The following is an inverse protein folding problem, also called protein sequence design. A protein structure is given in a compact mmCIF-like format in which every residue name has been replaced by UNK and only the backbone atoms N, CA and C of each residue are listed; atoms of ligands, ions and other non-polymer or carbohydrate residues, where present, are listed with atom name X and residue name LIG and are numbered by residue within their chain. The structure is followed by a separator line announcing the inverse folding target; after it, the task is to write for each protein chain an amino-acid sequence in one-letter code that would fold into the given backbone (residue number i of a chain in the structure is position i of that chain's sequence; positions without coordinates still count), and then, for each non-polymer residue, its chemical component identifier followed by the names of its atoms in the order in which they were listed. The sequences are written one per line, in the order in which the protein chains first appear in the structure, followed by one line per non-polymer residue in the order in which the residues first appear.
data_IF_203317839194
#
_entry.id   IF_203317839194
#
_cell.length_a   1.000
_cell.length_b   1.000
_cell.length_c   1.000
_cell.angle_alpha   90.00
_cell.angle_beta   90.00
_cell.angle_gamma   90.00
#
_symmetry.space_group_name_H-M   'P 1'
#
loop_
_entity.id
_entity.type
_entity.pdbx_description
1 polymer ?
#
# COMPACT_ATOMS: atom_id res chain seq x y z
N UNK A 1 -19.75 -9.92 -14.35
CA UNK A 1 -19.71 -10.78 -12.99
C UNK A 1 -20.41 -11.14 -12.06
N UNK A 2 -21.79 -10.72 -11.64
CA UNK A 2 -22.78 -11.95 -10.74
C UNK A 2 -22.77 -12.94 -11.87
N UNK A 3 -23.04 -12.96 -12.48
CA UNK A 3 -23.65 -14.26 -13.74
C UNK A 3 -21.87 -15.30 -13.68
N UNK A 4 -20.75 -14.57 -13.41
CA UNK A 4 -19.49 -15.50 -13.94
C UNK A 4 -19.44 -16.38 -12.36
N UNK A 5 -19.62 -15.63 -11.38
CA UNK A 5 -18.99 -16.09 -10.11
C UNK A 5 -20.45 -16.97 -9.45
N UNK A 6 -21.73 -16.57 -9.82
CA UNK A 6 -22.75 -16.96 -9.30
C UNK A 6 -22.72 -17.09 -7.70
N UNK A 7 -23.21 -18.42 -7.30
CA UNK A 7 -23.25 -18.31 -5.59
C UNK A 7 -21.45 -18.58 -5.07
N UNK A 8 -20.69 -18.33 -6.09
CA UNK A 8 -19.48 -18.40 -5.26
C UNK A 8 -18.66 -17.12 -5.20
N UNK A 9 -19.95 -16.15 -5.19
CA UNK A 9 -19.38 -14.33 -4.55
C UNK A 9 -19.72 -14.28 -3.47
N UNK A 10 -20.07 -15.39 -2.65
CA UNK A 10 -19.82 -15.04 -1.32
C UNK A 10 -18.78 -15.23 -0.53
N UNK A 11 -17.71 -16.24 -1.19
CA UNK A 11 -16.56 -16.28 -0.57
C UNK A 11 -15.85 -14.84 -0.81
N UNK A 12 -16.05 -14.31 -1.40
CA UNK A 12 -15.26 -12.28 -1.83
C UNK A 12 -15.63 -11.97 -0.55
N UNK A 13 -14.77 -11.10 0.23
CA UNK A 13 -14.87 -9.92 1.17
C UNK A 13 -14.21 -9.08 0.72
N UNK A 14 -13.68 -8.70 -0.37
CA UNK A 14 -13.21 -7.55 -0.63
C UNK A 14 -12.93 -7.20 -2.11
N UNK A 15 -12.67 -5.99 -2.03
CA UNK A 15 -13.12 -4.98 -3.61
C UNK A 15 -11.90 -4.47 -3.35
N UNK A 16 -11.08 -4.53 -5.44
CA UNK A 16 -9.93 -3.78 -5.31
C UNK A 16 -10.74 -2.78 -6.12
N UNK A 17 -10.72 -1.55 -6.56
CA UNK A 17 -11.28 -0.40 -7.13
C UNK A 17 -9.70 0.07 -7.88
N UNK A 18 -9.94 0.55 -9.28
CA UNK A 18 -8.55 0.82 -9.74
C UNK A 18 -7.61 -0.06 -10.12
N UNK A 19 -6.66 0.35 -11.29
CA UNK A 19 -5.74 -0.43 -11.51
C UNK A 19 -3.98 -0.32 -11.18
N UNK A 20 -3.77 0.83 -11.32
CA UNK A 20 -2.42 1.47 -10.96
C UNK A 20 -2.58 2.14 -9.81
N UNK A 21 -2.99 3.44 -10.04
CA UNK A 21 -3.01 4.58 -9.12
C UNK A 21 -4.72 5.05 -8.66
N UNK A 22 -5.76 4.25 -7.85
CA UNK A 22 -7.21 4.79 -7.63
C UNK A 22 -7.18 5.93 -7.25
N UNK A 23 -6.33 6.62 -6.40
CA UNK A 23 -6.34 7.87 -6.00
C UNK A 23 -6.53 9.26 -6.78
N UNK A 24 -5.89 8.69 -7.52
CA UNK A 24 -5.93 10.21 -8.78
C UNK A 24 -7.23 9.63 -9.50
N UNK A 25 -8.27 8.89 -9.38
CA UNK A 25 -9.95 9.44 -10.01
C UNK A 25 -10.27 10.24 -8.75
N UNK A 26 -9.63 10.45 -7.12
CA UNK A 26 -10.60 11.40 -6.71
C UNK A 26 -11.68 10.92 -5.70
N UNK A 27 -11.65 11.25 -4.60
CA UNK A 27 -12.68 10.65 -3.53
C UNK A 27 -13.93 10.20 -3.89
N UNK A 28 -14.81 11.11 -4.89
CA UNK A 28 -15.77 10.98 -5.23
C UNK A 28 -16.38 9.84 -6.36
N UNK A 29 -15.18 9.80 -6.97
CA UNK A 29 -16.22 8.30 -7.87
C UNK A 29 -15.25 7.55 -7.49
N UNK A 30 -14.03 7.55 -6.35
CA UNK A 30 -13.83 6.46 -5.48
C UNK A 30 -14.67 5.94 -4.59
N UNK A 31 -15.55 6.49 -3.63
CA UNK A 31 -16.64 6.42 -3.09
C UNK A 31 -17.82 6.61 -3.66
N UNK A 32 -18.37 6.45 -4.70
CA UNK A 32 -19.53 6.29 -5.54
C UNK A 32 -19.56 4.80 -5.52
N UNK A 33 -18.22 4.75 -6.36
CA UNK A 33 -18.05 3.06 -7.57
C UNK A 33 -18.12 2.24 -6.06
N UNK A 34 -17.02 2.29 -4.70
CA UNK A 34 -16.83 1.74 -3.88
C UNK A 34 -18.87 1.57 -3.01
N UNK A 35 -19.46 2.41 -2.90
CA UNK A 35 -20.78 2.26 -2.48
C UNK A 35 -22.10 1.39 -3.35
N UNK A 36 -21.31 2.02 -4.70
CA UNK A 36 -22.70 0.66 -5.41
C UNK A 36 -22.06 -0.81 -5.99
N UNK A 37 -20.70 -0.97 -5.99
CA UNK A 37 -20.11 -2.19 -5.65
C UNK A 37 -21.02 -2.87 -4.28
N UNK A 38 -21.10 -1.97 -3.29
CA UNK A 38 -21.16 -2.66 -2.14
C UNK A 38 -22.71 -3.19 -2.34
N UNK A 39 -23.60 -2.28 -2.55
CA UNK A 39 -24.80 -2.68 -3.11
C UNK A 39 -24.71 -3.99 -3.73
N UNK A 40 -24.64 -3.34 -5.34
CA UNK A 40 -24.79 -4.66 -6.42
C UNK A 40 -23.92 -5.82 -6.21
N UNK A 41 -22.85 -5.95 -5.01
CA UNK A 41 -22.31 -7.49 -4.67
C UNK A 41 -22.89 -7.93 -3.55
N UNK A 42 -23.68 -7.22 -2.97
CA UNK A 42 -24.34 -7.59 -2.13
C UNK A 42 -24.17 -7.58 -0.62
N UNK A 43 -22.72 -6.90 -0.28
CA UNK A 43 -21.87 -7.30 0.85
C UNK A 43 -22.64 -6.93 2.55
N UNK A 44 -23.77 -6.57 2.72
CA UNK A 44 -24.57 -6.03 3.83
C UNK A 44 -24.79 -7.45 4.58
N UNK A 45 -25.04 -8.56 3.17
CA UNK A 45 -25.92 -9.50 3.71
C UNK A 45 -24.93 -11.12 3.84
N UNK A 46 -23.43 -11.03 4.11
CA UNK A 46 -22.81 -11.91 3.58
C UNK A 46 -21.99 -12.22 5.13
N UNK A 47 -21.79 -10.81 5.95
CA UNK A 47 -21.12 -11.35 6.99
C UNK A 47 -20.97 -10.73 8.33
N UNK A 48 -20.82 -10.73 9.67
CA UNK A 48 -20.26 -9.93 10.83
C UNK A 48 -19.12 -9.53 10.74
N UNK A 49 -18.66 -9.33 9.54
CA UNK A 49 -16.91 -8.50 9.20
C UNK A 49 -17.25 -7.90 8.45
N UNK A 50 -16.63 -6.55 8.52
CA UNK A 50 -17.03 -5.16 7.12
C UNK A 50 -15.98 -5.50 5.89
N UNK A 51 -16.38 -5.59 5.05
CA UNK A 51 -15.52 -6.38 3.76
C UNK A 51 -14.33 -5.44 4.06
N UNK A 52 -13.46 -5.48 2.51
CA UNK A 52 -12.02 -4.79 2.87
C UNK A 52 -12.25 -4.40 1.08
N UNK A 53 -12.08 -2.86 1.06
CA UNK A 53 -11.59 -1.96 -0.02
C UNK A 53 -10.11 -2.40 -0.02
N UNK A 54 -9.85 -2.29 -1.20
CA UNK A 54 -8.27 -2.14 -1.37
C UNK A 54 -7.98 -1.21 -2.56
N UNK A 55 -7.20 0.02 -2.62
CA UNK A 55 -6.84 0.75 -3.77
C UNK A 55 -5.20 1.25 -3.78
N UNK A 56 -4.87 1.35 -5.00
CA UNK A 56 -3.69 1.43 -5.15
C UNK A 56 -3.22 3.01 -5.43
N UNK A 57 -2.45 3.98 -5.22
CA UNK A 57 -1.68 4.89 -5.15
C UNK A 57 -0.34 5.39 -5.44
N UNK A 58 -0.15 6.51 -6.36
CA UNK A 58 1.42 6.85 -6.69
C UNK A 58 1.41 7.56 -5.36
N UNK A 59 3.06 8.20 -4.73
CA UNK A 59 3.31 8.94 -4.33
C UNK A 59 2.88 10.26 -4.42
N UNK A 60 2.58 10.74 -5.80
CA UNK A 60 2.15 12.14 -6.09
C UNK A 60 0.91 12.39 -5.69
N UNK A 61 -0.05 11.16 -5.74
CA UNK A 61 -1.81 11.15 -6.25
C UNK A 61 -1.78 10.84 -4.51
N UNK A 62 -1.43 10.21 -3.78
CA UNK A 62 -1.54 10.46 -2.61
C UNK A 62 -0.90 11.25 -1.64
N UNK A 63 -0.23 12.47 -2.18
CA UNK A 63 0.52 13.50 -1.66
C UNK A 63 -0.85 14.95 -1.91
N UNK A 64 -0.65 14.58 -3.01
CA UNK A 64 -2.12 15.75 -3.49
C UNK A 64 -3.61 15.28 -3.16
N UNK A 65 -3.72 14.03 -1.82
CA UNK A 65 -5.08 13.94 -2.11
C UNK A 65 -4.87 14.67 -0.09
N UNK A 66 -6.34 15.45 -0.36
CA UNK A 66 -6.82 16.08 1.17
C UNK A 66 -7.45 15.25 2.57
N UNK A 67 -7.49 15.99 3.15
CA UNK A 67 -7.88 15.16 4.70
C UNK A 67 -9.58 14.91 4.00
N UNK A 68 -9.93 15.80 3.23
CA UNK A 68 -11.69 14.96 2.57
C UNK A 68 -11.92 13.56 2.26
N UNK A 69 -10.80 13.10 1.52
CA UNK A 69 -10.78 11.86 0.44
C UNK A 69 -10.39 11.08 2.15
N UNK A 70 -9.56 11.00 2.92
CA UNK A 70 -9.91 9.83 4.30
C UNK A 70 -11.21 10.19 5.02
N UNK A 71 -11.52 11.82 5.20
CA UNK A 71 -12.67 11.77 5.73
C UNK A 71 -13.96 10.56 4.86
N UNK A 72 -14.15 10.66 3.81
CA UNK A 72 -15.08 10.33 2.81
C UNK A 72 -14.51 8.66 2.93
N UNK A 73 -13.52 8.15 2.78
CA UNK A 73 -12.97 6.85 2.76
C UNK A 73 -13.52 6.11 4.24
N UNK A 74 -13.13 6.83 5.32
CA UNK A 74 -13.47 6.37 6.93
C UNK A 74 -14.78 6.22 6.59
N UNK A 75 -15.51 7.07 6.35
CA UNK A 75 -17.20 6.67 6.31
C UNK A 75 -17.33 5.36 5.80
N UNK A 76 -17.12 5.06 4.48
CA UNK A 76 -17.60 3.94 3.54
C UNK A 76 -18.04 2.78 4.55
N UNK A 77 -18.48 1.65 4.01
CA UNK A 77 -18.77 0.27 4.70
C UNK A 77 -17.88 -0.83 4.77
N UNK A 78 -16.32 -0.25 4.66
CA UNK A 78 -15.49 -1.12 4.75
C UNK A 78 -14.17 -0.98 5.41
N UNK A 79 -13.44 -1.49 5.52
CA UNK A 79 -12.23 -1.28 6.25
C UNK A 79 -11.19 -1.13 4.56
N UNK A 80 -10.06 0.05 4.82
CA UNK A 80 -10.03 0.41 3.38
C UNK A 80 -8.17 0.61 3.54
N UNK A 81 -7.78 -0.18 2.82
CA UNK A 81 -6.32 -0.61 2.40
C UNK A 81 -5.98 0.32 1.26
N UNK A 82 -4.89 0.79 1.56
CA UNK A 82 -4.29 2.25 0.54
C UNK A 82 -2.99 1.55 0.39
N UNK A 83 -2.68 0.99 -0.50
CA UNK A 83 -0.88 0.56 -0.88
C UNK A 83 -0.24 1.81 -2.11
N UNK A 84 0.80 2.36 -1.20
CA UNK A 84 1.64 3.61 -1.31
C UNK A 84 2.73 3.16 -2.83
N UNK A 85 3.13 2.85 -3.96
CA UNK A 85 3.88 2.59 -4.69
C UNK A 85 5.31 3.69 -4.56
N UNK A 86 5.97 3.57 -3.47
CA UNK A 86 7.63 4.39 -3.05
C UNK A 86 8.73 4.00 -3.91
N UNK A 87 8.21 2.95 -4.12
CA UNK A 87 9.52 1.73 -4.54
C UNK A 87 11.04 2.67 -4.34
N UNK A 88 11.48 3.88 -3.51
CA UNK A 88 12.50 4.01 -3.19
C UNK A 88 12.61 5.28 -2.31
N UNK A 89 13.37 5.49 -1.61
CA UNK A 89 13.97 6.97 -0.70
C UNK A 89 14.84 6.98 -1.30
N UNK A 90 15.86 6.14 -2.37
CA UNK A 90 17.41 6.30 -2.55
C UNK A 90 17.35 7.40 -3.83
N UNK A 91 18.01 8.29 -4.02
CA UNK A 91 17.84 9.10 -5.42
C UNK A 91 18.14 8.33 -6.46
N UNK A 92 19.18 7.79 -6.55
CA UNK A 92 20.15 7.02 -7.46
C UNK A 92 18.72 6.23 -8.06
N UNK A 93 18.52 5.15 -6.79
CA UNK A 93 17.29 4.21 -7.10
C UNK A 93 16.01 5.01 -7.89
N UNK A 94 15.28 5.84 -7.40
CA UNK A 94 14.35 6.55 -8.16
C UNK A 94 14.94 6.80 -10.16
N UNK A 95 15.61 7.13 -9.68
CA UNK A 95 16.66 8.07 -11.34
C UNK A 95 16.26 6.46 -11.85
N UNK A 96 17.08 5.64 -11.73
CA UNK A 96 17.12 4.25 -12.35
C UNK A 96 16.21 3.40 -12.50
N UNK A 97 15.32 3.50 -12.09
CA UNK A 97 14.11 3.01 -12.31
C UNK A 97 12.42 3.93 -13.02
N UNK A 98 13.49 5.39 -13.43
CA UNK A 98 12.72 6.11 -13.59
C UNK A 98 11.32 6.75 -13.24
N UNK A 99 11.29 6.68 -11.70
CA UNK A 99 10.00 7.33 -10.85
C UNK A 99 10.28 8.52 -10.52
N UNK A 100 9.34 9.14 -11.28
CA UNK A 100 9.32 10.64 -11.00
C UNK A 100 9.01 11.46 -9.99
N UNK A 101 9.35 11.18 -8.73
CA UNK A 101 9.55 11.95 -7.97
C UNK A 101 11.22 12.06 -7.06
N UNK A 102 10.94 13.05 -6.24
CA UNK A 102 12.02 13.41 -5.47
C UNK A 102 12.35 12.10 -3.76
N UNK A 103 13.35 12.21 -3.45
CA UNK A 103 13.59 11.65 -2.18
C UNK A 103 12.68 12.45 -1.06
N UNK A 104 13.01 13.57 -0.94
CA UNK A 104 11.70 14.59 -0.03
C UNK A 104 10.16 14.19 0.18
N UNK A 105 9.98 13.92 -1.70
CA UNK A 105 8.16 13.69 -1.76
C UNK A 105 8.35 12.41 -1.12
N UNK A 106 9.11 11.90 -1.28
CA UNK A 106 8.98 10.17 -0.80
C UNK A 106 8.79 9.97 0.67
N UNK A 107 9.88 10.70 1.34
CA UNK A 107 9.82 10.85 2.67
C UNK A 107 8.32 11.67 3.25
N UNK A 108 8.26 12.69 2.81
CA UNK A 108 6.70 13.62 3.21
C UNK A 108 5.75 12.55 2.90
N UNK A 109 5.64 11.70 1.92
CA UNK A 109 4.74 10.64 1.78
C UNK A 109 4.34 9.67 2.74
N UNK A 110 5.78 9.19 3.30
CA UNK A 110 6.10 8.06 4.45
C UNK A 110 5.52 8.94 5.78
N UNK A 111 6.04 9.92 6.24
CA UNK A 111 5.20 10.78 7.19
C UNK A 111 3.85 10.75 7.07
N UNK A 112 3.49 11.33 6.04
CA UNK A 112 1.85 11.32 5.77
C UNK A 112 1.15 10.01 6.20
N UNK A 113 1.77 8.87 5.58
CA UNK A 113 1.15 7.54 5.66
C UNK A 113 0.83 7.27 7.21
N UNK A 114 1.89 7.41 8.27
CA UNK A 114 2.34 7.44 9.30
C UNK A 114 0.76 8.19 10.27
N UNK A 115 0.75 9.59 9.83
CA UNK A 115 -0.82 10.57 10.44
C UNK A 115 -1.98 9.90 9.83
N UNK A 116 -2.17 9.07 8.80
CA UNK A 116 -3.00 9.03 8.50
C UNK A 116 -3.70 7.51 8.90
N UNK A 117 -2.75 7.09 9.30
CA UNK A 117 -3.11 5.45 10.10
C UNK A 117 -2.91 6.11 11.78
N UNK A 118 -2.81 6.85 11.89
CA UNK A 118 -3.13 7.10 13.66
C UNK A 118 -4.64 7.93 13.40
N UNK A 119 -4.66 8.65 12.63
CA UNK A 119 -5.77 10.00 12.23
C UNK A 119 -7.38 8.54 11.87
N UNK A 120 -7.37 7.49 11.74
CA UNK A 120 -8.77 6.92 11.04
C UNK A 120 -8.50 5.30 11.25
N UNK A 121 -9.46 5.05 12.06
CA UNK A 121 -9.80 3.86 12.50
C UNK A 121 -9.67 2.59 11.23
N UNK A 122 -10.24 3.11 10.43
CA UNK A 122 -10.80 2.50 9.03
C UNK A 122 -10.17 2.50 8.07
N UNK A 123 -8.67 2.97 8.15
CA UNK A 123 -7.75 3.15 7.03
C UNK A 123 -6.48 2.45 7.38
N UNK A 124 -6.11 1.95 6.80
CA UNK A 124 -4.72 1.53 6.73
C UNK A 124 -3.64 2.05 5.25
N UNK A 125 -2.87 2.54 5.45
CA UNK A 125 -2.20 3.16 4.71
C UNK A 125 -0.57 2.24 5.04
N UNK A 126 -0.63 1.43 3.95
CA UNK A 126 1.30 0.78 3.33
C UNK A 126 1.97 1.14 2.53
N UNK A 127 3.36 0.74 2.56
CA UNK A 127 3.81 1.43 1.45
C UNK A 127 4.83 0.11 0.92
N UNK A 128 5.08 0.01 -0.41
CA UNK A 128 5.58 -0.53 -0.87
C UNK A 128 7.01 -0.45 -1.81
N UNK A 129 7.86 -0.78 -1.54
CA UNK A 129 9.90 -0.23 -1.76
C UNK A 129 9.62 -2.24 -2.68
N UNK A 130 10.48 -1.69 -3.66
CA UNK A 130 11.67 -2.47 -4.84
C UNK A 130 13.03 -3.18 -3.48
N UNK A 131 13.04 -4.53 -3.84
CA UNK A 131 14.22 -4.93 -3.67
C UNK A 131 14.91 -5.88 -4.74
N UNK A 132 15.96 -5.47 -4.78
CA UNK A 132 17.33 -6.27 -5.89
C UNK A 132 18.72 -6.22 -5.52
N UNK A 133 19.55 -6.83 -6.55
CA UNK A 133 21.06 -6.79 -6.48
C UNK A 133 21.35 -5.63 -7.08
N UNK A 134 20.59 -5.08 -8.26
CA UNK A 134 21.01 -4.44 -8.89
C UNK A 134 20.23 -2.73 -8.81
N UNK A 135 20.11 -2.91 -7.45
CA UNK A 135 19.32 -1.33 -6.78
C UNK A 135 21.13 -0.26 -6.62
N UNK A 136 20.82 0.80 -5.96
CA UNK A 136 22.01 1.81 -5.61
C UNK A 136 22.58 1.02 -4.45
N UNK A 137 23.60 0.46 -3.92
CA UNK A 137 24.11 0.23 -2.63
C UNK A 137 23.57 1.09 -1.36
N UNK A 138 23.00 2.50 -1.45
CA UNK A 138 22.08 3.03 -0.68
C UNK A 138 20.86 2.92 -0.56
N UNK A 139 20.19 2.28 -1.45
CA UNK A 139 18.57 1.63 -1.31
C UNK A 139 18.44 1.11 0.07
N UNK A 140 18.97 0.16 0.59
CA UNK A 140 18.61 -0.93 1.62
C UNK A 140 19.21 0.23 2.91
N UNK A 141 20.35 0.58 2.94
CA UNK A 141 20.29 1.49 4.07
C UNK A 141 19.62 2.46 4.31
N UNK A 142 19.45 3.48 3.28
CA UNK A 142 18.10 4.72 3.31
C UNK A 142 16.58 4.18 3.87
N UNK A 143 16.15 2.84 3.05
CA UNK A 143 15.07 2.44 3.73
C UNK A 143 15.29 1.97 5.44
N UNK A 144 15.86 1.17 5.73
CA UNK A 144 15.99 0.36 6.28
C UNK A 144 16.70 1.79 8.27
N UNK A 145 17.28 2.47 7.26
CA UNK A 145 17.41 4.33 8.43
C UNK A 145 16.08 4.57 8.89
N UNK A 146 14.62 4.83 7.37
CA UNK A 146 13.89 5.57 7.41
C UNK A 146 13.11 4.83 8.57
N UNK A 147 12.73 3.41 8.46
CA UNK A 147 11.80 2.36 9.40
C UNK A 147 12.35 2.17 10.83
N UNK A 148 13.76 2.43 10.47
CA UNK A 148 14.39 2.07 12.17
C UNK A 148 13.90 3.39 13.20
N UNK A 149 13.40 4.65 12.65
CA UNK A 149 14.02 5.91 12.75
C UNK A 149 12.16 6.60 12.65
N UNK A 150 11.46 5.58 12.09
CA UNK A 150 9.99 5.74 11.85
C UNK A 150 9.21 6.48 13.47
N UNK A 151 8.58 7.61 13.50
CA UNK A 151 7.58 7.73 14.53
C UNK A 151 6.59 7.04 14.94
N UNK A 152 6.53 6.18 14.72
CA UNK A 152 5.01 5.17 14.88
C UNK A 152 4.42 4.82 16.19
N UNK A 153 3.09 5.64 16.46
CA UNK A 153 1.82 5.54 17.25
C UNK A 153 1.30 4.28 17.57
N UNK A 154 0.97 3.88 16.23
CA UNK A 154 0.35 3.05 16.27
C UNK A 154 1.20 1.55 15.66
N UNK A 155 1.55 0.79 16.13
CA UNK A 155 2.42 -0.44 15.81
C UNK A 155 1.44 -1.41 14.45
N UNK A 156 0.63 -1.59 14.67
CA UNK A 156 -0.44 -2.69 14.08
C UNK A 156 -0.90 -2.01 12.32
N UNK A 157 -0.54 -0.60 12.49
CA UNK A 157 -0.79 -0.44 11.08
C UNK A 157 0.52 0.59 10.07
N UNK A 158 0.34 0.28 9.15
CA UNK A 158 1.58 0.82 8.02
C UNK A 158 2.40 0.57 7.51
N UNK A 159 1.97 -1.44 7.52
CA UNK A 159 2.54 -1.87 7.15
C UNK A 159 3.82 -1.76 5.73
N UNK A 160 5.03 -2.02 5.26
CA UNK A 160 6.04 -2.15 4.77
C UNK A 160 6.06 -3.82 3.51
N UNK A 161 5.57 -3.38 2.40
CA UNK A 161 6.17 -4.52 1.96
C UNK A 161 7.17 -4.56 0.90
N UNK A 162 8.25 -5.17 0.80
CA UNK A 162 9.36 -5.23 -0.17
C UNK A 162 9.08 -5.99 -1.35
N UNK A 163 9.07 -5.75 -2.52
CA UNK A 163 9.00 -6.35 -3.74
C UNK A 163 10.20 -6.76 -4.27
N UNK A 164 10.84 -8.06 -4.56
CA UNK A 164 11.78 -8.58 -5.24
C UNK A 164 11.42 -8.03 -6.39
N UNK A 165 12.25 -7.26 -7.53
CA UNK A 165 12.10 -6.57 -8.74
C UNK A 165 12.34 -8.66 -9.30
N UNK A 166 11.83 -8.45 -10.44
CA UNK A 166 11.69 -9.80 -11.59
C UNK A 166 12.26 -10.49 -12.19
N UNK A 167 13.51 -9.91 -12.36
CA UNK A 167 14.61 -10.43 -12.99
C UNK A 167 15.97 -10.46 -11.83
N UNK A 168 15.11 -10.37 -10.62
CA UNK A 168 16.68 -10.44 -9.44
C UNK A 168 17.05 -12.05 -9.20
N UNK A 169 18.47 -12.18 -10.07
CA UNK A 169 18.45 -14.16 -9.99
C UNK A 169 18.97 -14.38 -9.44
N UNK A 170 18.69 -13.92 -7.92
CA UNK A 170 19.42 -13.99 -6.48
C UNK A 170 18.50 -13.67 -5.43
N UNK A 171 17.08 -14.11 -5.47
CA UNK A 171 16.03 -13.76 -4.94
C UNK A 171 16.09 -14.48 -3.11
N UNK A 172 16.85 -16.00 -3.59
CA UNK A 172 17.24 -16.35 -1.44
C UNK A 172 17.94 -15.54 -1.53
N UNK A 173 19.14 -15.01 -1.22
CA UNK A 173 20.02 -14.00 -1.38
C UNK A 173 19.58 -12.84 -0.64
N UNK A 174 18.41 -11.99 -1.23
CA UNK A 174 17.37 -11.13 -0.26
C UNK A 174 16.79 -11.42 1.10
N UNK A 175 16.99 -12.49 1.19
CA UNK A 175 16.03 -12.99 2.43
C UNK A 175 16.97 -12.30 3.79
N UNK A 176 18.41 -12.95 4.09
CA UNK A 176 19.28 -12.12 4.97
C UNK A 176 19.34 -10.68 5.01
N UNK A 177 18.91 -9.87 3.83
CA UNK A 177 18.68 -8.47 4.10
C UNK A 177 17.62 -8.01 4.45
N UNK A 178 16.32 -8.90 3.85
CA UNK A 178 15.35 -8.12 4.41
C UNK A 178 14.85 -8.49 6.02
N UNK A 179 15.52 -10.10 6.63
CA UNK A 179 15.13 -9.77 7.81
C UNK A 179 15.90 -9.00 8.41
N UNK A 180 17.36 -8.42 8.06
CA UNK A 180 17.83 -7.49 8.93
C UNK A 180 17.00 -6.02 9.23
N UNK A 181 16.08 -6.01 7.90
CA UNK A 181 15.66 -4.86 7.86
C UNK A 181 14.26 -4.66 8.26
N UNK A 182 13.49 -5.93 8.39
CA UNK A 182 12.55 -6.56 9.58
C UNK A 182 12.53 -6.19 10.84
N UNK A 183 13.93 -6.83 11.59
CA UNK A 183 14.79 -6.95 12.71
C UNK A 183 15.05 -5.17 13.49
N UNK A 184 14.93 -4.39 12.75
CA UNK A 184 15.18 -2.90 12.94
C UNK A 184 14.09 -2.03 12.53
N UNK A 185 13.21 -2.57 12.18
CA UNK A 185 12.45 -1.92 11.79
C UNK A 185 11.02 -1.37 12.55
N UNK A 186 10.45 -0.57 13.38
CA UNK A 186 9.73 -0.12 13.91
C UNK A 186 7.95 -0.52 13.17
N UNK A 187 7.81 -0.47 12.05
CA UNK A 187 6.64 -0.51 11.33
C UNK A 187 6.42 -2.68 11.29
N UNK A 188 5.88 -2.80 10.93
CA UNK A 188 5.56 -4.38 10.42
C UNK A 188 6.20 -4.35 9.03
N UNK A 189 7.06 -5.37 8.84
CA UNK A 189 7.47 -5.38 7.75
C UNK A 189 7.58 -6.83 6.85
N UNK A 190 7.02 -7.24 5.46
CA UNK A 190 6.49 -7.95 4.66
C UNK A 190 7.38 -8.39 2.96
N UNK A 191 7.57 -9.37 2.74
CA UNK A 191 8.72 -9.44 1.11
C UNK A 191 6.76 -10.03 0.40
N UNK A 192 6.89 -9.43 -0.31
CA UNK A 192 5.85 -9.54 -1.38
C UNK A 192 6.65 -10.80 -2.64
N UNK A 193 5.65 -12.04 -1.91
CA UNK A 193 6.18 -13.04 -3.29
C UNK A 193 5.30 -13.20 -4.67
N UNK A 194 5.11 -12.76 -5.59
CA UNK A 194 4.39 -12.96 -6.40
C UNK A 194 5.12 -14.52 -6.67
N UNK A 195 4.27 -15.91 -6.81
CA UNK A 195 4.19 -16.92 -7.14
C UNK A 195 3.52 -16.51 -8.86
N UNK A 196 4.33 -16.78 -9.73
CA UNK A 196 3.85 -17.36 -10.72
C UNK A 196 3.32 -18.67 -11.03
N UNK A 197 1.71 -19.03 -10.28
CA UNK A 197 1.11 -20.60 -10.73
C UNK A 197 1.13 -20.55 -12.17
#
# INVERSE_FOLDING_TARGET
MKDHFGANLVNYHALFLGNHDALAAGGDLICFAAEEAYHVFGFRQRMDQKPFLYLFGSVGSFLGAGKALFDQLNRLPFYTYINIGFESIDSKTLSLIGKPITTEQAKEAFEKMLKINEAFDRIEVTGNFIAGDNLSPEHEDSLAHLLKHAKVKIKSKGAVYLSPLKDSPKKRELLPRFYKIKEESRLPVFVYLIQRL
#
